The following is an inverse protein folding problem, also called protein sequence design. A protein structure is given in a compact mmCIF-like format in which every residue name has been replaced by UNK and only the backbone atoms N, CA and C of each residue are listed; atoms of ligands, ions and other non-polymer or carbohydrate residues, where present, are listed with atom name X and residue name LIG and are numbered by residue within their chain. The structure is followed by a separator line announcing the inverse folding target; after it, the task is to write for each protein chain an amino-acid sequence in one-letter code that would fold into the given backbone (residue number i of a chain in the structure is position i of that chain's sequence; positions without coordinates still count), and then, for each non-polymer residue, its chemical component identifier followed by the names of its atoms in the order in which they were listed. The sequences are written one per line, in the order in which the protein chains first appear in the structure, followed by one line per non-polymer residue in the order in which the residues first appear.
data_IF_357823567319
#
_entry.id   IF_357823567319
#
_cell.length_a   1.000
_cell.length_b   1.000
_cell.length_c   1.000
_cell.angle_alpha   90.00
_cell.angle_beta   90.00
_cell.angle_gamma   90.00
#
_symmetry.space_group_name_H-M   'P 1'
#
loop_
_entity.id
_entity.type
_entity.pdbx_description
1 polymer ?
#
# COMPACT_ATOMS: atom_id res chain seq x y z
N UNK A 1 -32.82 -18.19 -11.73
CA UNK A 1 -33.64 -16.55 -10.94
C UNK A 1 -32.92 -16.77 -9.42
N UNK A 2 -33.59 -17.65 -8.81
CA UNK A 2 -32.85 -17.95 -7.59
C UNK A 2 -31.66 -17.18 -7.28
N UNK A 3 -30.77 -18.05 -7.89
CA UNK A 3 -29.58 -17.42 -7.90
C UNK A 3 -28.73 -16.00 -8.39
N UNK A 4 -29.12 -15.31 -8.78
CA UNK A 4 -28.84 -14.28 -9.70
C UNK A 4 -29.70 -12.88 -8.42
N UNK A 5 -30.44 -13.81 -7.80
CA UNK A 5 -31.07 -12.58 -6.86
C UNK A 5 -30.42 -12.52 -5.14
N UNK A 6 -29.33 -13.55 -5.36
CA UNK A 6 -28.77 -13.87 -4.39
C UNK A 6 -27.60 -13.19 -4.21
N UNK A 7 -27.46 -13.56 -5.80
CA UNK A 7 -25.75 -12.81 -6.05
C UNK A 7 -25.89 -11.17 -6.18
N UNK A 8 -26.84 -10.41 -6.80
CA UNK A 8 -27.14 -9.37 -6.69
C UNK A 8 -27.59 -8.84 -5.15
N UNK A 9 -27.91 -9.48 -3.97
CA UNK A 9 -27.72 -8.84 -2.97
C UNK A 9 -26.34 -9.27 -1.91
N UNK A 10 -25.13 -9.97 -2.66
CA UNK A 10 -23.89 -10.22 -2.25
C UNK A 10 -23.23 -8.79 -2.53
N UNK A 11 -23.83 -8.12 -3.85
CA UNK A 11 -23.27 -7.40 -4.18
C UNK A 11 -23.10 -5.87 -3.85
N UNK A 12 -24.68 -5.92 -3.84
CA UNK A 12 -24.98 -4.63 -2.88
C UNK A 12 -24.49 -4.66 -1.12
N UNK A 13 -24.39 -5.52 -0.32
CA UNK A 13 -23.79 -5.55 0.56
C UNK A 13 -22.25 -5.34 0.53
N UNK A 14 -21.71 -5.59 -0.77
CA UNK A 14 -20.33 -5.49 -0.69
C UNK A 14 -20.20 -3.88 -1.07
N UNK A 15 -21.10 -3.16 -2.16
CA UNK A 15 -20.97 -2.10 -2.07
C UNK A 15 -21.35 -1.36 -1.29
N UNK A 16 -22.11 -1.19 -0.06
CA UNK A 16 -22.57 -1.05 1.45
C UNK A 16 -21.15 -1.17 2.32
N UNK A 17 -20.35 -2.31 2.00
CA UNK A 17 -19.18 -1.95 2.65
C UNK A 17 -17.87 -0.73 2.61
N UNK A 18 -18.04 -0.90 0.98
CA UNK A 18 -17.44 0.12 0.14
C UNK A 18 -17.21 1.23 0.82
N UNK A 19 -18.67 1.93 0.60
CA UNK A 19 -19.14 3.29 1.47
C UNK A 19 -18.42 3.05 2.54
N UNK A 20 -18.82 2.41 3.35
CA UNK A 20 -18.15 2.59 4.75
C UNK A 20 -16.80 2.64 4.67
N UNK A 21 -16.14 1.90 4.04
CA UNK A 21 -14.26 1.61 4.05
C UNK A 21 -13.89 3.48 3.67
N UNK A 22 -14.93 3.82 2.72
CA UNK A 22 -14.48 4.98 1.92
C UNK A 22 -14.41 6.27 2.60
N UNK A 23 -15.70 5.88 4.19
CA UNK A 23 -16.47 7.20 5.00
C UNK A 23 -15.42 7.22 5.97
N UNK A 24 -14.40 5.92 6.50
CA UNK A 24 -13.94 5.95 7.48
C UNK A 24 -12.47 6.88 7.28
N UNK A 25 -12.18 7.26 8.51
CA UNK A 25 -11.27 8.04 9.07
C UNK A 25 -9.32 7.67 8.36
N UNK A 26 -9.36 6.04 8.47
CA UNK A 26 -8.20 5.47 8.05
C UNK A 26 -7.93 5.50 6.83
N UNK A 27 -9.45 5.26 6.21
CA UNK A 27 -8.99 5.56 4.44
C UNK A 27 -9.10 6.67 4.07
N UNK A 28 -9.47 7.85 4.64
CA UNK A 28 -9.71 9.49 4.44
C UNK A 28 -8.21 10.09 5.15
N UNK A 29 -7.61 9.46 5.73
CA UNK A 29 -6.13 10.00 6.25
C UNK A 29 -4.88 9.63 5.11
N UNK A 30 -5.19 8.73 4.11
CA UNK A 30 -4.71 8.23 2.84
C UNK A 30 -4.49 9.48 2.03
N UNK A 31 -4.84 10.32 1.82
CA UNK A 31 -5.01 11.20 1.23
C UNK A 31 -4.15 13.17 2.03
N UNK A 32 -3.81 12.81 3.27
CA UNK A 32 -1.97 13.45 3.79
C UNK A 32 -1.59 12.21 3.93
N UNK A 33 -0.81 11.50 3.46
CA UNK A 33 0.31 10.46 3.24
C UNK A 33 0.93 10.23 1.88
N UNK A 34 1.91 10.74 2.30
CA UNK A 34 3.08 10.23 1.20
C UNK A 34 3.01 9.12 0.66
N UNK A 35 3.30 8.81 -0.82
CA UNK A 35 3.29 7.71 -1.55
C UNK A 35 4.93 7.80 -2.14
N UNK A 36 5.38 8.46 -2.37
CA UNK A 36 6.89 7.86 -3.02
C UNK A 36 7.65 8.88 -2.64
N UNK A 37 7.90 10.18 -3.24
CA UNK A 37 8.71 11.27 -3.10
C UNK A 37 7.88 12.10 -1.34
N UNK A 38 8.74 12.21 -0.46
CA UNK A 38 8.49 13.06 0.21
C UNK A 38 7.85 14.76 0.39
N UNK A 39 6.85 14.92 0.92
CA UNK A 39 6.06 16.40 0.47
C UNK A 39 6.73 17.55 0.90
N UNK A 40 7.81 17.24 1.93
CA UNK A 40 8.84 18.31 2.10
C UNK A 40 10.18 18.55 1.28
N UNK A 41 9.94 17.97 0.23
CA UNK A 41 11.33 17.53 -0.83
C UNK A 41 10.47 17.87 -2.39
N UNK A 42 9.39 18.35 -2.17
CA UNK A 42 9.02 18.03 -3.71
C UNK A 42 8.95 19.68 -4.28
N UNK A 43 8.99 19.87 -5.10
CA UNK A 43 9.07 20.82 -6.01
C UNK A 43 7.18 20.87 -7.03
N UNK A 44 6.59 19.52 -6.85
CA UNK A 44 5.55 19.85 -7.81
C UNK A 44 4.07 19.13 -6.93
N UNK A 45 3.33 18.61 -7.17
CA UNK A 45 2.34 18.60 -6.89
C UNK A 45 2.19 17.27 -6.28
N UNK A 46 1.78 17.15 -5.11
CA UNK A 46 1.72 15.78 -4.21
C UNK A 46 1.08 14.44 -4.66
N UNK A 47 1.72 13.37 -4.99
CA UNK A 47 1.08 12.07 -4.95
C UNK A 47 0.92 11.20 -3.70
N UNK A 48 -0.55 11.30 -3.34
CA UNK A 48 -0.82 10.77 -1.94
C UNK A 48 -1.08 9.11 -2.03
N UNK A 49 -1.38 8.36 -0.68
CA UNK A 49 -1.53 7.10 -0.74
C UNK A 49 -2.89 6.97 -1.38
N UNK A 50 -4.10 7.73 -1.03
CA UNK A 50 -5.47 8.03 -1.50
C UNK A 50 -5.14 7.91 -3.30
N UNK A 51 -4.23 8.34 -3.61
CA UNK A 51 -4.14 8.55 -5.18
C UNK A 51 -3.30 7.03 -5.84
N UNK A 52 -2.54 6.97 -4.93
CA UNK A 52 -2.00 5.53 -5.31
C UNK A 52 -3.46 4.69 -5.37
N UNK A 53 -3.34 3.95 -4.26
CA UNK A 53 -5.00 3.39 -3.76
C UNK A 53 -6.02 3.40 -5.26
N UNK A 54 -6.53 4.89 -5.52
CA UNK A 54 -7.46 4.94 -6.56
C UNK A 54 -6.64 4.38 -7.86
N UNK A 55 -5.19 4.68 -8.21
CA UNK A 55 -4.89 3.81 -9.38
C UNK A 55 -4.64 1.96 -9.36
N UNK A 56 -4.66 1.73 -8.23
CA UNK A 56 -4.48 0.35 -8.15
C UNK A 56 -5.74 -0.28 -8.54
N UNK A 57 -6.76 0.44 -7.73
CA UNK A 57 -8.64 0.42 -7.79
C UNK A 57 -8.77 0.52 -9.17
N UNK A 58 -8.24 1.56 -9.91
CA UNK A 58 -8.09 1.54 -11.75
C UNK A 58 -7.66 0.25 -12.50
N UNK A 59 -6.32 -0.17 -11.88
CA UNK A 59 -5.68 -0.79 -12.69
C UNK A 59 -6.11 -2.33 -12.24
N UNK A 60 -7.17 -2.82 -11.42
CA UNK A 60 -7.71 -4.49 -11.57
C UNK A 60 -8.41 -5.01 -12.62
N UNK A 61 -9.20 -4.18 -13.19
CA UNK A 61 -9.96 -4.23 -14.27
C UNK A 61 -8.60 -5.56 -15.48
N UNK A 62 -7.53 -4.43 -15.81
CA UNK A 62 -6.09 -4.94 -16.89
C UNK A 62 -5.75 -6.60 -16.21
N UNK A 63 -6.01 -6.80 -14.95
CA UNK A 63 -5.67 -8.33 -15.13
C UNK A 63 -7.17 -9.53 -14.15
N UNK A 64 -8.22 -8.52 -14.44
CA UNK A 64 -9.22 -9.06 -14.09
C UNK A 64 -10.09 -10.06 -15.47
N UNK A 65 -10.00 -10.01 -16.00
CA UNK A 65 -10.72 -10.36 -17.09
C UNK A 65 -11.53 -11.60 -16.98
N UNK A 66 -10.50 -12.56 -16.26
CA UNK A 66 -11.85 -13.57 -15.90
C UNK A 66 -12.42 -13.84 -14.98
N UNK A 67 -12.30 -12.57 -13.98
CA UNK A 67 -13.03 -12.24 -12.47
C UNK A 67 -14.55 -12.14 -13.05
N UNK A 68 -15.31 -12.76 -11.80
CA UNK A 68 -16.80 -12.13 -12.56
C UNK A 68 -17.20 -10.88 -11.21
N UNK A 69 -18.46 -10.26 -11.73
CA UNK A 69 -18.58 -9.11 -11.04
C UNK A 69 -18.47 -9.31 -9.19
N UNK A 70 -18.77 -10.96 -8.57
CA UNK A 70 -18.92 -10.14 -7.27
C UNK A 70 -17.12 -10.64 -7.01
N UNK A 71 -16.52 -10.99 -7.68
CA UNK A 71 -14.72 -11.29 -7.85
C UNK A 71 -14.05 -9.54 -7.67
N UNK A 72 -14.80 -8.46 -8.81
CA UNK A 72 -14.58 -7.52 -8.97
C UNK A 72 -14.65 -6.67 -7.84
N UNK A 73 -15.98 -7.15 -7.40
CA UNK A 73 -16.04 -6.03 -6.12
C UNK A 73 -15.35 -6.84 -4.89
N UNK A 74 -14.72 -7.44 -4.77
CA UNK A 74 -14.00 -8.18 -3.31
C UNK A 74 -12.45 -7.18 -3.83
N UNK A 75 -11.62 -7.41 -5.59
CA UNK A 75 -10.63 -6.75 -5.71
C UNK A 75 -10.81 -5.33 -5.36
N UNK A 76 -11.85 -4.67 -5.46
CA UNK A 76 -11.82 -3.19 -5.37
C UNK A 76 -11.63 -2.77 -3.75
N UNK A 77 -12.22 -3.70 -3.11
CA UNK A 77 -12.37 -3.76 -1.48
C UNK A 77 -11.23 -4.15 -0.85
N UNK A 78 -10.33 -4.78 -1.38
CA UNK A 78 -9.04 -4.83 -1.58
C UNK A 78 -7.61 -4.21 -1.82
N UNK A 79 -8.09 -3.64 -2.75
CA UNK A 79 -7.77 -2.21 -3.40
C UNK A 79 -7.34 -1.42 -2.54
N UNK A 80 -8.71 -0.91 -1.93
CA UNK A 80 -9.25 0.39 -0.48
C UNK A 80 -8.34 -0.12 0.01
N UNK A 81 -8.31 -1.54 0.84
CA UNK A 81 -7.57 -1.56 1.95
C UNK A 81 -5.84 -2.08 2.09
N UNK A 82 -5.61 -2.24 0.96
CA UNK A 82 -4.48 -2.66 1.20
C UNK A 82 -3.28 -1.73 1.65
N UNK A 83 -3.35 -0.41 1.67
CA UNK A 83 -2.15 0.90 2.18
C UNK A 83 -3.39 1.10 3.64
N UNK A 84 -4.23 1.44 3.54
CA UNK A 84 -5.31 1.52 5.23
C UNK A 84 -4.36 1.78 6.29
N UNK A 85 -3.51 0.69 6.39
CA UNK A 85 -2.54 0.70 7.52
C UNK A 85 -1.18 1.58 7.36
N UNK A 86 -0.71 1.81 6.71
CA UNK A 86 0.31 2.74 6.61
C UNK A 86 -0.12 3.89 7.49
N UNK A 87 1.20 4.14 8.23
CA UNK A 87 1.59 5.81 9.10
C UNK A 87 2.10 6.76 8.15
N UNK A 88 1.53 8.29 8.69
CA UNK A 88 2.23 9.07 8.03
C UNK A 88 3.42 8.90 7.76
N UNK A 89 4.36 10.12 6.92
CA UNK A 89 5.82 9.50 6.30
C UNK A 89 6.27 8.41 6.01
N UNK A 90 4.97 7.05 5.54
CA UNK A 90 5.15 6.38 4.37
C UNK A 90 5.95 5.07 5.05
N UNK A 91 7.35 4.63 4.62
CA UNK A 91 8.18 3.52 4.48
C UNK A 91 9.29 4.36 5.58
N UNK A 92 9.65 5.95 5.69
CA UNK A 92 9.86 6.07 7.11
C UNK A 92 9.44 6.28 8.43
N UNK A 93 8.17 6.79 8.58
CA UNK A 93 7.32 6.12 9.41
C UNK A 93 7.21 4.92 9.89
N UNK A 94 6.76 4.24 9.09
CA UNK A 94 7.18 2.31 9.26
C UNK A 94 8.23 2.14 10.32
N UNK A 95 9.23 2.34 9.59
CA UNK A 95 10.90 2.30 10.60
C UNK A 95 10.70 2.51 12.32
N UNK A 96 10.54 4.16 12.31
CA UNK A 96 10.17 4.69 13.31
C UNK A 96 9.40 4.07 14.35
N UNK A 97 7.71 3.98 13.82
CA UNK A 97 6.97 3.33 14.81
C UNK A 97 7.34 1.45 15.09
N UNK A 98 8.15 0.79 14.03
CA UNK A 98 8.96 -0.20 14.43
C UNK A 98 9.55 -0.28 15.77
N UNK A 99 10.79 0.82 15.47
CA UNK A 99 11.45 1.17 16.48
C UNK A 99 11.32 1.32 17.41
N UNK A 100 10.23 2.32 17.78
CA UNK A 100 9.64 2.52 18.83
C UNK A 100 8.50 1.08 19.66
N UNK A 101 8.26 0.35 18.86
CA UNK A 101 7.44 -0.64 19.36
C UNK A 101 8.04 -1.98 19.89
N UNK A 102 9.27 -1.68 19.67
CA UNK A 102 10.63 -2.90 19.18
C UNK A 102 9.99 -4.00 21.08
N UNK A 103 9.83 -3.38 22.17
CA UNK A 103 9.52 -4.15 23.24
C UNK A 103 7.79 -4.33 23.07
N UNK A 104 7.62 -4.08 22.21
CA UNK A 104 5.87 -4.30 22.36
C UNK A 104 5.09 -4.90 20.74
N UNK A 105 6.01 -6.19 20.14
CA UNK A 105 5.40 -6.59 19.01
C UNK A 105 6.02 -6.10 17.62
N UNK A 106 6.93 -4.66 17.88
CA UNK A 106 7.15 -3.94 16.41
C UNK A 106 5.55 -3.39 15.85
N UNK A 107 5.77 -2.56 14.21
CA UNK A 107 5.06 -2.14 13.78
C UNK A 107 5.54 -2.36 12.02
N UNK A 108 3.90 -2.89 11.51
CA UNK A 108 4.49 -3.19 10.07
C UNK A 108 2.62 -2.28 9.37
N UNK A 109 3.22 -2.31 8.62
CA UNK A 109 1.48 -1.63 7.57
C UNK A 109 0.95 -2.81 7.11
N UNK A 110 0.81 -4.02 6.59
CA UNK A 110 0.30 -4.79 6.14
C UNK A 110 -0.74 -5.52 7.32
N UNK A 111 0.16 -5.83 8.35
CA UNK A 111 -0.47 -6.47 10.04
C UNK A 111 -1.60 -4.80 10.65
N UNK A 112 -1.27 -3.54 10.48
CA UNK A 112 -1.88 -2.73 10.64
C UNK A 112 -3.00 -2.59 9.94
N UNK A 113 -3.05 -2.85 8.57
CA UNK A 113 -3.70 -2.98 7.43
C UNK A 113 -5.23 -3.87 7.85
N UNK A 114 -5.19 -4.84 8.75
CA UNK A 114 -5.96 -6.53 9.11
C UNK A 114 -6.26 -5.49 10.23
N UNK A 115 -5.53 -5.21 11.18
CA UNK A 115 -5.89 -4.77 12.28
C UNK A 115 -7.19 -3.61 12.27
N UNK A 116 -6.85 -2.55 11.51
CA UNK A 116 -7.85 -1.55 11.20
C UNK A 116 -8.90 -2.07 10.52
N UNK A 117 -9.28 -3.19 9.73
CA UNK A 117 -9.99 -4.10 9.06
C UNK A 117 -10.87 -4.77 10.09
N UNK A 118 -10.06 -5.51 10.72
CA UNK A 118 -11.21 -6.59 11.97
C UNK A 118 -11.79 -5.93 13.09
N UNK A 119 -10.61 -4.47 13.71
CA UNK A 119 -10.88 -3.77 15.12
C UNK A 119 -11.70 -2.54 14.87
N UNK A 120 -11.14 -1.48 14.07
CA UNK A 120 -11.71 -0.84 14.07
C UNK A 120 -13.11 -0.24 12.83
N UNK A 121 -12.88 -1.24 11.66
CA UNK A 121 -13.76 -1.05 11.01
C UNK A 121 -15.08 -2.01 10.75
N UNK A 122 -14.41 -3.21 11.83
CA UNK A 122 -15.19 -3.89 12.28
C UNK A 122 -15.97 -4.96 10.76
N UNK A 123 -15.10 -5.48 10.22
CA UNK A 123 -15.15 -5.98 8.82
C UNK A 123 -15.79 -7.23 8.72
N UNK A 124 -16.37 -8.08 8.28
CA UNK A 124 -16.73 -9.72 8.09
C UNK A 124 -15.06 -9.95 7.49
N UNK A 125 -15.28 -11.35 8.16
CA UNK A 125 -14.25 -12.19 8.09
C UNK A 125 -13.36 -12.28 6.55
N UNK A 126 -14.64 -12.29 5.70
CA UNK A 126 -13.77 -12.71 4.59
C UNK A 126 -13.25 -11.45 3.79
N UNK A 127 -13.82 -10.63 4.40
CA UNK A 127 -13.47 -8.93 4.30
C UNK A 127 -12.17 -8.30 4.71
N UNK A 128 -11.97 -9.01 5.77
CA UNK A 128 -10.49 -8.58 6.56
C UNK A 128 -9.40 -9.73 5.79
N UNK A 129 -9.90 -10.97 5.82
CA UNK A 129 -9.17 -11.85 4.92
C UNK A 129 -7.86 -11.11 3.76
N UNK A 130 -8.95 -9.90 2.99
CA UNK A 130 -8.16 -10.10 1.71
C UNK A 130 -6.77 -9.13 2.11
N UNK A 131 -7.02 -8.45 3.41
CA UNK A 131 -5.92 -7.62 3.91
C UNK A 131 -4.45 -8.49 4.28
N UNK A 132 -4.62 -9.73 4.08
CA UNK A 132 -3.54 -10.87 4.64
C UNK A 132 -2.79 -10.84 3.36
N UNK A 133 -2.02 -9.78 3.40
CA UNK A 133 -0.46 -10.19 2.25
C UNK A 133 0.66 -11.27 2.56
N UNK A 134 0.84 -11.72 3.87
CA UNK A 134 1.33 -12.45 4.95
C UNK A 134 1.10 -13.03 5.78
N UNK A 135 0.69 -14.40 5.70
CA UNK A 135 0.01 -15.69 6.37
C UNK A 135 0.82 -16.18 7.65
N UNK A 136 1.67 -15.67 8.38
CA UNK A 136 1.71 -15.82 9.67
C UNK A 136 2.14 -14.62 10.46
N UNK A 137 2.39 -15.10 12.02
CA UNK A 137 1.75 -14.05 13.31
C UNK A 137 3.15 -13.61 13.47
N UNK A 138 3.31 -11.98 13.67
CA UNK A 138 5.19 -11.34 13.82
C UNK A 138 4.67 -11.54 15.30
N UNK A 139 6.16 -12.12 15.82
CA UNK A 139 6.66 -12.75 17.05
C UNK A 139 6.74 -11.55 17.81
N UNK A 140 6.40 -11.45 18.87
CA UNK A 140 6.41 -11.02 19.93
C UNK A 140 7.50 -10.99 20.63
N UNK A 141 8.48 -10.45 20.57
CA UNK A 141 9.77 -10.57 20.92
C UNK A 141 10.72 -9.74 22.05
N UNK A 142 10.61 -9.67 23.36
CA UNK A 142 11.29 -8.69 24.21
C UNK A 142 13.00 -8.17 23.77
N UNK A 143 13.48 -8.94 22.95
CA UNK A 143 14.90 -8.91 22.75
C UNK A 143 15.34 -8.52 21.19
N UNK A 144 13.88 -7.96 20.55
CA UNK A 144 14.49 -7.70 18.69
C UNK A 144 14.62 -5.94 19.03
N UNK A 145 16.00 -6.04 19.12
CA UNK A 145 16.80 -4.88 19.10
C UNK A 145 17.06 -4.95 17.42
N UNK A 146 17.31 -4.95 16.49
CA UNK A 146 17.57 -5.15 15.91
C UNK A 146 16.01 -6.09 14.45
N UNK A 147 15.31 -5.61 14.45
CA UNK A 147 14.05 -5.87 14.06
C UNK A 147 13.73 -5.51 12.16
N UNK A 148 14.93 -6.46 11.66
CA UNK A 148 14.07 -6.91 10.26
C UNK A 148 13.01 -6.59 10.51
N UNK A 149 12.01 -6.17 9.29
CA UNK A 149 10.52 -6.23 9.58
C UNK A 149 10.10 -7.31 9.24
N UNK A 150 9.41 -8.08 10.17
CA UNK A 150 8.79 -9.10 10.49
C UNK A 150 7.61 -8.92 9.80
N UNK A 151 7.10 -9.53 8.15
CA UNK A 151 5.78 -8.90 7.80
C UNK A 151 4.72 -10.02 8.01
N UNK A 152 3.42 -9.49 8.54
CA UNK A 152 2.40 -10.18 9.11
C UNK A 152 1.19 -9.77 9.62
N UNK A 153 0.90 -10.52 10.90
CA UNK A 153 -0.33 -10.00 11.77
C UNK A 153 0.37 -10.33 13.24
N UNK A 154 -0.60 -8.97 13.82
CA UNK A 154 -0.55 -9.00 14.97
C UNK A 154 -1.51 -9.75 15.47
N UNK A 155 -2.17 -10.12 15.18
CA UNK A 155 -3.07 -11.32 16.14
C UNK A 155 -2.61 -13.17 16.29
N UNK A 156 -3.32 -13.68 16.69
CA UNK A 156 -2.94 -15.08 16.69
C UNK A 156 -2.72 -15.96 15.74
N UNK A 157 -2.25 -17.40 15.91
CA UNK A 157 -2.48 -18.76 14.80
C UNK A 157 -3.67 -18.81 14.58
N UNK A 158 -4.68 -19.17 16.03
CA UNK A 158 -5.80 -19.22 15.57
C UNK A 158 -6.86 -18.52 14.82
N UNK A 159 -6.19 -16.75 14.64
CA UNK A 159 -7.30 -15.73 14.35
C UNK A 159 -6.82 -16.05 12.75
N UNK A 160 -5.83 -16.12 12.56
CA UNK A 160 -5.24 -16.24 10.96
C UNK A 160 -5.82 -17.82 10.41
N UNK A 161 -5.54 -18.81 11.49
CA UNK A 161 -6.58 -20.00 11.01
C UNK A 161 -8.69 -19.98 10.30
N UNK A 162 -8.69 -18.84 11.37
CA UNK A 162 -10.33 -18.21 11.53
C UNK A 162 -10.48 -17.90 10.33
N UNK A 163 -9.81 -16.62 9.67
CA UNK A 163 -9.78 -16.12 8.45
C UNK A 163 -9.21 -16.72 6.90
N UNK A 164 -8.33 -17.85 7.05
CA UNK A 164 -7.92 -18.12 5.84
C UNK A 164 -8.85 -19.85 5.42
N UNK A 165 -9.74 -19.78 6.45
CA UNK A 165 -10.13 -21.16 6.39
C UNK A 165 -10.76 -21.61 5.07
N UNK A 166 -12.04 -20.63 4.83
CA UNK A 166 -12.77 -21.10 4.05
C UNK A 166 -13.48 -20.36 2.70
N UNK A 167 -12.01 -19.57 1.72
CA UNK A 167 -11.66 -18.58 0.74
C UNK A 167 -10.68 -18.92 0.29
N UNK A 168 -11.01 -19.95 -1.10
CA UNK A 168 -9.47 -19.70 -1.89
C UNK A 168 -9.64 -18.38 -2.92
N UNK A 169 -8.69 -17.26 -2.10
CA UNK A 169 -8.75 -15.93 -2.32
C UNK A 169 -7.38 -15.68 -3.02
N UNK A 170 -6.09 -16.65 -3.34
CA UNK A 170 -5.04 -16.42 -4.54
C UNK A 170 -5.25 -15.77 -5.54
N UNK A 171 -6.05 -16.14 -6.25
CA UNK A 171 -6.52 -15.41 -7.33
C UNK A 171 -6.99 -13.92 -7.17
N UNK A 172 -7.79 -13.38 -6.50
CA UNK A 172 -8.06 -12.27 -6.20
C UNK A 172 -7.19 -11.36 -5.85
N UNK A 173 -6.47 -12.30 -4.57
CA UNK A 173 -4.88 -11.30 -4.06
C UNK A 173 -4.24 -10.97 -5.35
N UNK A 174 -3.65 -11.98 -6.23
CA UNK A 174 -2.72 -11.75 -7.09
C UNK A 174 -2.83 -11.00 -8.15
N UNK A 175 -4.35 -11.00 -8.30
CA UNK A 175 -4.63 -9.76 -9.12
C UNK A 175 -4.58 -8.28 -8.51
N UNK A 176 -5.11 -7.86 -7.54
CA UNK A 176 -4.89 -6.77 -6.78
C UNK A 176 -3.25 -6.71 -6.19
N UNK A 177 -2.19 -7.84 -6.34
CA UNK A 177 -0.82 -7.42 -6.15
C UNK A 177 -0.56 -6.75 -7.49
N UNK A 178 -0.82 -7.61 -8.80
CA UNK A 178 -0.47 -6.97 -9.88
C UNK A 178 -0.83 -5.75 -10.82
N UNK A 179 -1.94 -5.68 -9.66
CA UNK A 179 -2.84 -3.84 -10.12
C UNK A 179 -1.95 -2.89 -8.97
N UNK A 180 -0.95 -3.03 -7.76
CA UNK A 180 -0.15 -2.41 -7.04
C UNK A 180 0.93 -2.29 -7.63
N UNK A 181 1.51 -3.23 -8.03
CA UNK A 181 2.89 -3.60 -8.37
C UNK A 181 2.71 -2.30 -9.69
N UNK A 182 1.87 -2.34 -11.02
CA UNK A 182 1.98 -1.46 -11.92
C UNK A 182 1.76 -0.41 -12.00
N UNK A 183 0.63 0.26 -10.75
CA UNK A 183 0.54 1.21 -10.22
C UNK A 183 1.52 2.02 -9.59
N UNK A 184 1.98 1.35 -8.72
CA UNK A 184 3.32 2.36 -8.27
C UNK A 184 4.58 2.43 -8.91
N UNK A 185 4.80 1.33 -10.12
CA UNK A 185 5.94 1.62 -10.84
C UNK A 185 5.81 2.78 -11.87
N UNK A 186 4.30 2.91 -12.22
CA UNK A 186 4.29 3.87 -13.07
C UNK A 186 4.23 5.04 -12.61
N UNK A 187 3.72 5.29 -11.15
CA UNK A 187 3.61 6.58 -10.54
C UNK A 187 5.42 6.80 -10.11
N UNK A 188 5.83 5.88 -9.80
CA UNK A 188 7.43 6.31 -9.11
C UNK A 188 8.21 7.15 -10.48
N UNK A 189 7.90 6.17 -11.82
CA UNK A 189 8.76 6.82 -12.77
C UNK A 189 7.77 8.08 -13.38
N UNK A 190 6.54 8.00 -13.29
CA UNK A 190 6.41 9.91 -13.49
C UNK A 190 6.66 11.03 -12.57
N UNK A 191 6.52 10.46 -10.97
CA UNK A 191 7.38 11.04 -10.05
C UNK A 191 8.91 11.59 -10.14
N UNK A 192 9.73 10.65 -10.64
CA UNK A 192 11.07 10.87 -11.11
C UNK A 192 11.17 11.99 -11.96
N UNK A 193 10.56 11.56 -13.22
CA UNK A 193 10.24 12.37 -14.15
C UNK A 193 10.16 14.26 -14.17
N UNK A 194 9.09 13.85 -13.16
CA UNK A 194 8.07 15.54 -13.06
C UNK A 194 9.40 16.34 -11.85
N UNK A 195 10.01 15.46 -11.55
CA UNK A 195 10.72 15.97 -10.32
C UNK A 195 12.11 16.28 -10.93
N UNK A 196 12.63 15.31 -11.63
CA UNK A 196 14.22 15.82 -12.29
C UNK A 196 14.48 16.18 -13.83
N UNK A 197 13.31 15.16 -14.60
CA UNK A 197 13.27 15.32 -16.35
C UNK A 197 13.32 13.80 -17.11
N UNK A 198 12.86 13.59 -17.65
CA UNK A 198 12.91 12.43 -18.25
C UNK A 198 14.30 12.03 -18.74
N UNK A 199 15.64 12.58 -18.97
CA UNK A 199 16.74 12.30 -19.65
C UNK A 199 17.48 11.67 -18.70
N UNK A 200 17.09 11.77 -16.74
CA UNK A 200 17.74 11.52 -16.11
C UNK A 200 17.43 10.10 -15.50
N UNK A 201 16.39 9.81 -15.70
CA UNK A 201 15.74 8.47 -15.71
C UNK A 201 16.11 7.76 -17.03
N UNK A 202 15.85 8.18 -17.98
CA UNK A 202 16.08 7.43 -19.11
C UNK A 202 17.47 6.78 -19.49
N UNK A 203 18.95 7.42 -18.43
CA UNK A 203 19.82 7.18 -18.46
C UNK A 203 19.70 6.20 -17.24
N UNK A 204 19.43 6.25 -16.56
CA UNK A 204 19.03 5.22 -15.61
C UNK A 204 18.42 3.33 -16.14
N UNK A 205 17.53 3.87 -17.18
CA UNK A 205 16.93 2.76 -17.95
C UNK A 205 17.81 2.06 -19.08
N UNK A 206 19.11 2.72 -19.41
CA UNK A 206 19.87 2.59 -20.59
C UNK A 206 20.03 1.01 -20.65
N UNK A 207 20.86 0.76 -19.46
CA UNK A 207 21.49 -0.67 -19.36
C UNK A 207 20.26 -1.58 -18.68
N UNK A 208 19.28 -1.17 -19.14
CA UNK A 208 18.27 -2.36 -18.66
C UNK A 208 17.71 -2.54 -19.98
N UNK A 209 16.81 -3.93 -20.05
CA UNK A 209 15.39 -4.39 -20.93
C UNK A 209 14.39 -3.67 -20.81
N UNK A 210 14.46 -2.80 -20.48
CA UNK A 210 12.84 -1.91 -19.92
C UNK A 210 13.00 -0.53 -20.56
N UNK A 211 14.28 0.00 -21.37
CA UNK A 211 14.56 1.53 -21.61
C UNK A 211 13.06 2.00 -22.47
N UNK A 212 12.60 0.96 -23.57
CA UNK A 212 11.23 1.31 -24.35
C UNK A 212 10.06 1.47 -23.54
N UNK A 213 9.72 0.38 -22.83
CA UNK A 213 8.89 0.40 -21.41
C UNK A 213 8.55 2.05 -21.13
N UNK A 214 10.30 2.29 -20.18
CA UNK A 214 10.20 3.78 -19.57
C UNK A 214 9.74 4.56 -20.63
N UNK A 215 10.41 4.55 -21.89
CA UNK A 215 9.79 5.69 -22.70
C UNK A 215 8.65 6.21 -23.44
N UNK A 216 8.01 4.73 -23.52
CA UNK A 216 6.41 4.67 -23.48
C UNK A 216 5.60 5.54 -22.14
N UNK A 217 5.78 5.17 -20.62
CA UNK A 217 5.61 6.14 -19.71
C UNK A 217 5.82 6.90 -20.27
N UNK A 218 7.12 7.44 -19.73
CA UNK A 218 7.64 9.25 -19.93
C UNK A 218 6.53 9.83 -21.56
N UNK A 219 6.28 9.11 -22.20
CA UNK A 219 5.81 10.04 -22.96
C UNK A 219 4.43 10.19 -22.97
N UNK A 220 3.79 9.19 -22.10
CA UNK A 220 2.61 9.25 -21.78
C UNK A 220 2.48 10.30 -20.27
N UNK A 221 3.58 11.10 -19.90
CA UNK A 221 2.90 11.52 -18.40
C UNK A 221 1.86 12.07 -18.21
N UNK A 222 1.39 12.94 -18.95
CA UNK A 222 -0.39 13.50 -18.74
C UNK A 222 -1.56 12.77 -18.55
N UNK A 223 -1.27 11.10 -18.84
CA UNK A 223 -1.84 10.18 -18.59
C UNK A 223 -2.15 9.60 -17.21
N UNK A 224 -3.36 9.46 -17.42
CA UNK A 224 -3.57 8.11 -15.80
C UNK A 224 -2.66 7.19 -15.74
N UNK A 225 -2.29 6.46 -14.51
CA UNK A 225 -1.45 5.22 -14.51
C UNK A 225 -2.68 4.26 -15.04
N UNK A 226 -3.83 4.04 -15.02
CA UNK A 226 -4.60 2.96 -15.86
C UNK A 226 -4.05 3.08 -17.28
N UNK A 227 -4.25 4.47 -17.89
CA UNK A 227 -4.02 4.33 -19.50
C UNK A 227 -2.89 3.70 -19.48
N UNK A 228 -1.79 4.75 -18.99
CA UNK A 228 -0.20 4.38 -19.17
C UNK A 228 -0.28 2.18 -18.85
N UNK A 229 -0.32 1.89 -17.78
CA UNK A 229 -0.70 0.79 -17.62
C UNK A 229 -0.78 -0.45 -18.31
N UNK A 230 -2.16 -0.21 -19.10
CA UNK A 230 -3.10 -0.70 -20.34
C UNK A 230 -2.31 -0.34 -21.32
N UNK A 231 -1.80 0.55 -21.90
CA UNK A 231 -0.62 0.63 -23.18
C UNK A 231 0.60 -0.59 -22.57
N UNK A 232 1.12 0.06 -21.64
CA UNK A 232 2.01 -0.61 -21.35
C UNK A 232 2.44 -2.30 -21.23
N UNK A 233 1.25 -3.13 -20.69
CA UNK A 233 0.84 -4.16 -20.22
C UNK A 233 0.35 -4.80 -21.85
N UNK A 234 -0.15 -3.81 -22.76
CA UNK A 234 -0.75 -4.42 -24.21
C UNK A 234 0.74 -4.79 -24.82
N UNK A 235 1.48 -3.64 -24.40
CA UNK A 235 2.61 -4.05 -25.99
C UNK A 235 4.11 -4.36 -25.53
N UNK A 236 4.04 -4.68 -23.84
CA UNK A 236 5.20 -5.58 -23.48
C UNK A 236 4.85 -6.78 -22.66
N UNK A 237 4.45 -7.03 -22.48
CA UNK A 237 3.87 -8.16 -21.20
C UNK A 237 2.18 -8.69 -21.00
N UNK A 238 1.90 -8.78 -22.45
CA UNK A 238 0.41 -9.63 -22.85
C UNK A 238 0.73 -10.12 -23.90
N UNK A 239 0.82 -11.71 -24.14
CA UNK A 239 0.48 -12.13 -25.27
C UNK A 239 -0.44 -12.24 -26.31
N UNK A 240 -0.29 -12.56 -27.83
CA UNK A 240 -1.65 -12.65 -28.62
C UNK A 240 -3.12 -13.13 -27.81
N UNK A 241 -2.88 -13.79 -26.96
CA UNK A 241 -4.18 -13.95 -26.07
C UNK A 241 -4.80 -13.45 -25.01
N UNK A 242 -3.92 -12.15 -24.90
CA UNK A 242 -4.50 -11.55 -23.73
C UNK A 242 -3.42 -11.89 -22.11
N UNK A 243 -2.98 -12.94 -22.02
CA UNK A 243 -2.12 -13.62 -21.01
C UNK A 243 -1.15 -12.71 -20.51
N UNK A 244 -1.24 -12.29 -19.57
CA UNK A 244 0.58 -11.94 -18.41
C UNK A 244 1.57 -12.50 -18.50
N UNK A 245 2.89 -12.42 -19.21
CA UNK A 245 3.48 -12.74 -18.95
C UNK A 245 4.07 -12.84 -17.85
N UNK A 246 3.74 -12.90 -16.81
CA UNK A 246 4.36 -13.15 -15.13
C UNK A 246 5.63 -12.73 -14.89
N UNK A 247 6.27 -13.51 -15.31
CA UNK A 247 7.95 -13.61 -14.99
C UNK A 247 8.24 -12.08 -15.65
N UNK A 248 8.48 -11.81 -17.10
CA UNK A 248 8.96 -10.44 -17.41
C UNK A 248 8.32 -9.52 -16.87
N UNK A 249 7.08 -9.79 -16.39
CA UNK A 249 6.63 -8.04 -15.61
C UNK A 249 7.08 -8.14 -14.21
N UNK A 250 7.28 -9.19 -13.71
CA UNK A 250 7.62 -9.22 -11.90
C UNK A 250 9.61 -8.84 -12.20
N UNK A 251 9.58 -8.99 -13.10
CA UNK A 251 11.61 -8.88 -13.31
C UNK A 251 10.74 -6.91 -13.74
N UNK A 252 10.53 -6.83 -14.47
CA UNK A 252 10.26 -5.19 -14.60
C UNK A 252 10.16 -4.41 -13.64
N UNK A 253 8.95 -4.73 -13.02
CA UNK A 253 8.68 -4.38 -11.54
C UNK A 253 9.98 -4.82 -10.47
N UNK A 254 10.30 -5.01 -10.35
CA UNK A 254 11.87 -5.66 -9.44
C UNK A 254 12.65 -4.80 -9.87
N UNK A 255 13.02 -4.24 -11.32
CA UNK A 255 13.68 -3.63 -11.79
C UNK A 255 13.47 -2.22 -11.67
N UNK A 256 12.17 -1.51 -11.96
CA UNK A 256 11.53 -0.38 -11.75
C UNK A 256 12.07 -0.14 -10.11
N UNK A 257 11.51 -0.64 -9.35
CA UNK A 257 11.77 -0.36 -8.14
C UNK A 257 13.60 -0.17 -7.35
N UNK A 258 14.28 -1.06 -8.01
CA UNK A 258 15.56 -0.93 -7.73
C UNK A 258 15.85 0.88 -8.30
N UNK A 259 15.73 0.83 -9.03
CA UNK A 259 16.26 2.37 -9.59
C UNK A 259 15.06 2.93 -8.87
N UNK A 260 13.90 3.36 -8.41
CA UNK A 260 13.10 4.72 -7.63
C UNK A 260 14.03 4.28 -6.31
N UNK A 261 14.09 2.87 -5.65
CA UNK A 261 15.41 3.16 -4.45
C UNK A 261 16.29 3.87 -4.65
N UNK A 262 17.44 3.88 -5.56
CA UNK A 262 18.44 4.07 -5.94
C UNK A 262 17.89 6.11 -5.89
N UNK A 263 17.07 6.32 -6.86
CA UNK A 263 16.63 7.28 -6.73
C UNK A 263 16.83 8.51 -5.76
N UNK A 264 15.78 7.57 -4.50
CA UNK A 264 15.80 8.10 -3.46
C UNK A 264 16.92 8.38 -2.74
N UNK A 265 17.94 7.65 -2.74
CA UNK A 265 19.05 7.83 -2.02
C UNK A 265 19.93 8.57 -2.64
N UNK A 266 20.50 8.36 -3.74
CA UNK A 266 21.06 9.61 -4.52
C UNK A 266 20.64 11.15 -3.85
N UNK A 267 19.93 11.43 -4.08
CA UNK A 267 18.93 12.72 -4.07
C UNK A 267 18.73 12.98 -2.11
N UNK A 268 19.46 11.56 -1.69
CA UNK A 268 19.06 11.72 0.50
C UNK A 268 17.79 12.13 0.48
N UNK A 269 16.55 12.10 -0.65
CA UNK A 269 15.21 11.98 0.10
C UNK A 269 14.89 11.16 1.06
N UNK A 270 15.30 9.79 0.62
CA UNK A 270 15.29 8.58 2.01
C UNK A 270 16.05 8.89 3.31
N UNK A 271 16.87 9.39 3.18
CA UNK A 271 17.92 9.90 4.86
C UNK A 271 16.98 10.96 5.05
N UNK A 272 17.28 12.37 4.54
CA UNK A 272 16.19 13.14 5.20
C UNK A 272 15.03 13.20 5.72
N UNK A 273 13.91 12.26 4.93
CA UNK A 273 12.79 11.66 5.42
C UNK A 273 13.03 11.15 6.72
N UNK A 274 14.48 9.91 6.89
CA UNK A 274 14.32 9.30 8.17
C UNK A 274 14.58 10.07 9.46
N UNK A 275 14.84 10.95 9.02
CA UNK A 275 15.81 12.04 10.31
C UNK A 275 14.49 12.48 10.41
N UNK A 276 13.73 13.08 9.88
CA UNK A 276 12.61 13.79 9.83
C UNK A 276 11.50 13.65 10.55
N UNK A 277 11.26 12.36 10.13
CA UNK A 277 9.78 11.44 10.79
C UNK A 277 10.43 10.76 12.31
N UNK A 278 11.76 11.20 12.02
CA UNK A 278 11.96 9.96 13.60
C UNK A 278 11.77 11.08 14.49
N UNK A 279 12.33 12.01 14.10
CA UNK A 279 12.19 13.33 15.58
C UNK A 279 10.51 13.92 15.57
N UNK A 280 9.87 14.10 14.29
CA UNK A 280 8.50 14.07 14.86
C UNK A 280 8.01 12.88 15.59
N UNK A 281 7.76 11.54 14.89
CA UNK A 281 6.77 10.65 15.45
C UNK A 281 7.61 10.27 16.54
N UNK A 282 8.73 10.31 17.18
CA UNK A 282 9.48 9.72 18.71
C UNK A 282 8.94 10.95 19.58
N UNK A 283 8.71 12.46 19.21
CA UNK A 283 8.38 13.22 20.44
C UNK A 283 6.91 12.74 20.60
N UNK A 284 6.18 12.83 19.30
CA UNK A 284 4.68 12.54 19.33
C UNK A 284 4.47 11.25 20.03
N UNK A 285 4.75 10.49 19.77
CA UNK A 285 4.79 8.67 20.85
C UNK A 285 5.13 8.97 22.12
N UNK A 286 6.60 9.61 22.20
CA UNK A 286 6.59 10.27 23.89
C UNK A 286 5.65 11.19 25.11
N UNK A 287 5.02 11.92 23.72
CA UNK A 287 3.97 12.88 24.66
C UNK A 287 2.60 12.09 24.58
N UNK A 288 2.55 11.47 23.63
CA UNK A 288 1.32 10.46 23.71
C UNK A 288 1.23 8.99 25.14
N UNK A 289 2.48 8.72 25.07
CA UNK A 289 2.82 7.55 26.07
C UNK A 289 2.82 8.53 27.80
N UNK A 290 3.20 9.58 28.10
CA UNK A 290 2.86 10.24 29.29
C UNK A 290 1.91 10.87 29.43
N UNK A 291 0.83 10.68 28.37
CA UNK A 291 -0.42 11.33 28.90
C UNK A 291 -1.35 9.88 28.68
N UNK A 292 -0.95 8.71 28.34
CA UNK A 292 -1.74 7.36 28.29
C UNK A 292 -2.58 7.05 29.77
N UNK A 293 -4.09 6.68 29.47
CA UNK A 293 -4.42 6.48 30.24
C UNK A 293 -4.27 4.92 31.09
N UNK A 294 -4.85 4.40 32.37
CA UNK A 294 -4.26 3.40 32.69
C UNK A 294 -4.72 1.92 32.01
N UNK A 295 -6.10 2.05 30.84
CA UNK A 295 -6.79 1.26 30.28
C UNK A 295 -6.08 0.87 28.93
N UNK A 296 -5.25 1.72 28.10
CA UNK A 296 -4.99 2.08 26.98
C UNK A 296 -3.62 1.38 26.74
N UNK A 297 -2.96 0.61 25.52
CA UNK A 297 -2.30 0.04 25.38
C UNK A 297 -1.13 1.04 24.95
N UNK A 298 -0.23 0.25 25.07
CA UNK A 298 1.40 0.76 23.45
C UNK A 298 0.57 0.95 22.21
N UNK A 299 0.34 -0.24 21.92
CA UNK A 299 -0.43 -0.49 20.85
C UNK A 299 -1.73 0.17 20.38
N UNK A 300 -2.72 0.85 21.08
CA UNK A 300 -3.58 2.07 20.82
C UNK A 300 -3.09 3.28 21.06
N UNK A 301 -1.84 3.77 21.14
CA UNK A 301 -1.49 4.93 21.06
C UNK A 301 -0.32 5.09 19.26
N UNK A 302 -0.32 3.72 19.32
CA UNK A 302 0.49 3.63 17.73
C UNK A 302 -0.38 3.29 16.83
N UNK A 303 -1.52 2.87 16.95
CA UNK A 303 -2.97 2.81 16.19
C UNK A 303 -3.30 4.20 15.84
N UNK A 304 -3.58 5.05 17.19
CA UNK A 304 -3.63 6.80 16.55
C UNK A 304 -2.88 7.26 16.02
N UNK A 305 -1.44 7.54 16.27
CA UNK A 305 -0.39 7.76 15.13
C UNK A 305 -0.74 7.38 14.07
N UNK A 306 -0.81 5.98 13.89
CA UNK A 306 -0.38 5.64 12.46
C UNK A 306 -1.95 6.04 11.46
N UNK A 307 -3.18 6.12 12.49
CA UNK A 307 -4.19 6.54 11.55
C UNK A 307 -3.85 8.46 11.13
N UNK A 308 -2.87 9.07 11.79
CA UNK A 308 -2.74 10.70 11.63
C UNK A 308 -2.20 10.92 10.24
N UNK A 309 -2.70 12.04 9.45
CA UNK A 309 -2.01 12.24 8.12
C UNK A 309 -0.88 13.40 8.58
N UNK A 310 -0.23 13.63 7.71
CA UNK A 310 1.77 14.50 8.18
C UNK A 310 1.07 15.56 8.60
N UNK A 311 0.37 16.07 7.94
CA UNK A 311 0.33 17.68 8.96
C UNK A 311 -0.30 17.31 10.18
N UNK A 312 -1.25 16.72 10.43
CA UNK A 312 -1.88 16.28 12.33
C UNK A 312 -0.07 16.33 13.03
N UNK A 313 0.63 15.42 12.11
CA UNK A 313 1.79 14.94 13.43
C UNK A 313 2.17 16.06 13.50
N UNK A 314 2.78 17.30 12.56
CA UNK A 314 3.68 18.15 12.99
C UNK A 314 2.78 19.31 13.94
N UNK A 315 1.32 19.08 13.96
CA UNK A 315 0.26 19.83 15.20
C UNK A 315 0.14 19.69 16.55
N UNK A 316 0.55 18.12 16.16
CA UNK A 316 1.34 17.33 17.65
C UNK A 316 2.54 17.91 18.46
N UNK A 317 3.67 18.26 17.34
CA UNK A 317 5.12 18.23 17.73
C UNK A 317 4.63 20.03 18.17
#
# INVERSE_FOLDING_TARGET
MLDNAVREKKIEKLLEIEKHISRSWHYRSLGGKTQFIPYHFRSSAHYTRIKHTNDVINCIPLFGSELDELELCLCRISGMLHDIGYPPFGHSGERVLNGLMSGHGGFESNAQSVRIACQYLELPSLISSLCIKYNYVIPIHPHFRNITLFKGVYESESFLLTLSKDYNLEKLKTVVNYADEISYTVSDIKDMVIERGDAILLDSYRKTHYLDVCKVITEMIDKSAAEIASTVLTQFFFDSKGLINSNAFQDFTRCAAAISKQFLIEHEYATKEDEYSRQILSCLFESLIQRRQENESVRDIVDLISSLTEQQTLTYY
#
